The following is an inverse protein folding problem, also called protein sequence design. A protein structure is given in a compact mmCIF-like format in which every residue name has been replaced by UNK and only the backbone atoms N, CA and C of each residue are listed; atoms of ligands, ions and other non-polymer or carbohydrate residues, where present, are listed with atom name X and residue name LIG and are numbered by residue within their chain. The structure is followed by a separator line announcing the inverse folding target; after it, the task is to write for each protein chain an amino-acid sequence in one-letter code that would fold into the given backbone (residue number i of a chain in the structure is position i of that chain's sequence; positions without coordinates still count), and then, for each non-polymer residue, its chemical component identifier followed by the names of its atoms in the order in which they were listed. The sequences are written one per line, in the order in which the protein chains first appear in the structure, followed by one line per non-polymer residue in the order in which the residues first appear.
data_IF_961221334536
#
_entry.id   IF_961221334536
#
_cell.length_a   1.000
_cell.length_b   1.000
_cell.length_c   1.000
_cell.angle_alpha   90.00
_cell.angle_beta   90.00
_cell.angle_gamma   90.00
#
_symmetry.space_group_name_H-M   'P 1'
#
loop_
_entity.id
_entity.type
_entity.pdbx_description
1 polymer ?
#
# COMPACT_ATOMS: atom_id res chain seq x y z
N UNK A 1 -2.82 -34.02 -31.94
CA UNK A 1 -2.63 -32.75 -30.57
C UNK A 1 -1.34 -32.39 -29.98
N UNK A 2 -1.16 -31.36 -30.68
CA UNK A 2 -0.08 -30.48 -30.40
C UNK A 2 -0.42 -29.17 -29.98
N UNK A 3 -0.20 -29.98 -28.21
CA UNK A 3 0.02 -29.07 -27.12
C UNK A 3 0.71 -27.82 -27.72
N UNK A 4 -0.06 -26.89 -27.45
CA UNK A 4 0.23 -24.88 -27.47
C UNK A 4 0.23 -24.76 -26.48
N UNK A 5 1.27 -24.56 -25.08
CA UNK A 5 1.01 -24.89 -24.20
C UNK A 5 1.83 -24.16 -23.71
N UNK A 6 1.65 -22.69 -23.86
CA UNK A 6 2.59 -21.31 -23.49
C UNK A 6 3.52 -20.89 -24.09
N UNK A 7 2.41 -20.31 -25.23
CA UNK A 7 3.83 -19.17 -26.02
C UNK A 7 3.81 -17.89 -25.57
N UNK A 8 5.12 -17.04 -24.65
CA UNK A 8 5.12 -15.81 -24.02
C UNK A 8 4.84 -14.82 -25.02
N UNK A 9 4.77 -13.84 -25.94
CA UNK A 9 4.63 -12.93 -26.88
C UNK A 9 3.38 -12.44 -26.94
N UNK A 10 2.71 -11.88 -26.34
CA UNK A 10 1.76 -11.16 -26.38
C UNK A 10 1.80 -9.10 -26.24
N UNK A 11 1.87 -9.16 -27.42
CA UNK A 11 2.25 -7.16 -27.48
C UNK A 11 0.32 -6.37 -27.54
N UNK A 12 0.60 -6.22 -26.71
CA UNK A 12 -0.87 -5.18 -26.33
C UNK A 12 -0.31 -3.51 -26.48
N UNK A 13 -0.30 -3.14 -27.41
CA UNK A 13 -0.03 -0.90 -27.68
C UNK A 13 -1.21 -1.20 -26.57
N UNK A 14 -0.79 0.43 -26.25
CA UNK A 14 0.41 1.23 -26.48
C UNK A 14 1.62 1.06 -25.05
N UNK A 15 1.28 -0.14 -24.31
CA UNK A 15 2.56 -0.72 -23.36
C UNK A 15 3.18 -1.60 -23.67
N UNK A 16 4.40 -1.76 -23.59
CA UNK A 16 5.23 -3.17 -23.68
C UNK A 16 5.26 -3.59 -22.60
N UNK A 17 5.24 -5.30 -22.73
CA UNK A 17 5.29 -6.26 -21.98
C UNK A 17 5.88 -6.08 -20.77
N UNK A 18 7.05 -6.08 -20.83
CA UNK A 18 8.36 -5.50 -20.01
C UNK A 18 8.29 -4.21 -19.16
N UNK A 19 7.57 -3.42 -20.19
CA UNK A 19 7.80 -1.63 -19.21
C UNK A 19 6.17 -2.01 -18.12
N UNK A 20 5.43 -2.40 -18.63
CA UNK A 20 4.28 -2.77 -17.41
C UNK A 20 4.79 -3.68 -16.38
N UNK A 21 5.26 -4.89 -16.80
CA UNK A 21 5.95 -5.60 -16.05
C UNK A 21 6.79 -5.02 -14.82
N UNK A 22 7.43 -4.10 -14.84
CA UNK A 22 8.23 -3.50 -14.29
C UNK A 22 7.81 -2.32 -13.71
N UNK A 23 6.71 -1.55 -13.56
CA UNK A 23 6.07 -0.71 -13.45
C UNK A 23 5.25 -1.09 -12.33
N UNK A 24 4.22 -2.17 -12.78
CA UNK A 24 3.15 -2.76 -12.21
C UNK A 24 4.02 -3.67 -11.07
N UNK A 25 4.79 -4.84 -11.04
CA UNK A 25 5.64 -5.63 -10.70
C UNK A 25 6.29 -4.29 -9.64
N UNK A 26 6.99 -3.64 -9.84
CA UNK A 26 7.62 -2.78 -8.76
C UNK A 26 6.14 -2.42 -7.82
N UNK A 27 5.00 -1.89 -8.00
CA UNK A 27 3.97 -1.60 -7.78
C UNK A 27 3.37 -2.18 -6.61
N UNK A 28 3.25 -3.94 -7.02
CA UNK A 28 2.82 -5.21 -6.56
C UNK A 28 3.68 -5.34 -5.18
N UNK A 29 4.73 -5.05 -5.28
CA UNK A 29 5.76 -5.09 -4.30
C UNK A 29 5.82 -4.39 -3.23
N UNK A 30 5.58 -2.95 -3.61
CA UNK A 30 6.03 -2.11 -2.53
C UNK A 30 4.40 -1.81 -1.88
N UNK A 31 3.55 -1.56 -2.49
CA UNK A 31 2.10 -1.93 -1.97
C UNK A 31 1.80 -3.14 -1.12
N UNK A 32 2.37 -4.38 -1.73
CA UNK A 32 1.97 -5.37 -0.81
C UNK A 32 2.59 -5.29 0.94
N UNK A 33 4.29 -4.81 0.66
CA UNK A 33 4.80 -4.52 1.41
C UNK A 33 4.20 -2.55 2.70
N UNK A 34 3.75 -2.28 2.22
CA UNK A 34 2.78 -0.93 2.43
C UNK A 34 1.41 -1.80 3.21
N UNK A 35 1.16 -2.33 2.86
CA UNK A 35 -0.57 -2.62 3.29
C UNK A 35 -0.21 -3.77 3.97
N UNK A 36 1.28 -4.69 3.91
CA UNK A 36 1.18 -5.85 5.01
C UNK A 36 1.59 -4.74 6.69
N UNK A 37 2.75 -2.96 6.36
CA UNK A 37 2.97 -2.65 7.44
C UNK A 37 2.01 -2.27 8.30
N UNK A 38 0.87 -1.50 6.99
CA UNK A 38 -0.30 -1.15 7.93
C UNK A 38 -1.62 -2.09 8.42
N UNK A 39 -1.43 -2.91 8.29
CA UNK A 39 -2.20 -4.04 8.85
C UNK A 39 -1.46 -4.39 10.30
N UNK A 40 -0.46 -4.30 10.15
CA UNK A 40 0.31 -5.14 11.63
C UNK A 40 0.11 -3.79 12.62
N UNK A 41 0.58 -2.61 12.20
CA UNK A 41 -0.05 -1.32 13.06
C UNK A 41 -1.46 -1.28 13.24
N UNK A 42 -2.25 -1.40 12.28
CA UNK A 42 -3.67 -1.53 12.41
C UNK A 42 -4.30 -2.16 13.20
N UNK A 43 -3.89 -3.44 13.62
CA UNK A 43 -4.70 -4.83 14.50
C UNK A 43 -4.12 -4.81 15.56
N UNK A 44 -2.87 -4.04 16.11
CA UNK A 44 -1.96 -3.45 17.64
C UNK A 44 -2.82 -2.30 17.92
N UNK A 45 -3.11 -1.31 17.16
CA UNK A 45 -3.76 -0.36 17.31
C UNK A 45 -5.19 -0.51 17.99
N UNK A 46 -5.67 -1.19 17.18
CA UNK A 46 -7.41 -1.64 16.89
C UNK A 46 -7.53 -2.19 18.43
N UNK A 47 -6.39 -3.29 19.24
CA UNK A 47 -6.97 -3.63 20.53
C UNK A 47 -6.31 -2.81 21.52
N UNK A 48 -5.12 -2.12 21.26
CA UNK A 48 -3.97 -1.65 22.11
C UNK A 48 -5.42 -0.09 22.50
N UNK A 49 -5.66 0.79 21.60
CA UNK A 49 -6.75 2.03 21.96
C UNK A 49 -7.78 1.91 22.78
N UNK A 50 -8.42 0.92 22.67
CA UNK A 50 -9.26 0.78 23.38
C UNK A 50 -9.39 1.27 24.35
N UNK A 51 -8.01 0.23 25.12
CA UNK A 51 -7.84 -0.03 26.39
C UNK A 51 -7.16 0.74 27.26
N UNK A 52 -5.83 1.16 26.25
CA UNK A 52 -5.68 3.22 26.87
C UNK A 52 -6.63 4.02 27.17
N UNK A 53 -7.25 4.28 26.27
CA UNK A 53 -8.25 5.29 26.01
C UNK A 53 -9.14 5.44 27.66
N UNK A 54 -9.65 3.70 27.51
CA UNK A 54 -10.44 3.74 29.08
C UNK A 54 -9.70 3.71 30.44
N UNK A 55 -8.17 3.47 30.05
CA UNK A 55 -7.38 3.96 30.88
C UNK A 55 -6.60 5.25 31.44
N UNK A 56 -7.04 5.92 30.09
CA UNK A 56 -7.16 7.75 30.00
C UNK A 56 -7.81 8.19 30.44
N UNK A 57 -9.10 7.22 30.63
CA UNK A 57 -10.85 8.40 31.10
C UNK A 57 -10.52 7.91 32.90
N UNK A 58 -10.24 7.16 32.78
CA UNK A 58 -10.03 6.54 34.34
C UNK A 58 -8.65 7.68 35.54
N UNK A 59 -7.79 7.53 34.61
CA UNK A 59 -6.73 8.13 35.22
C UNK A 59 -6.96 9.85 35.45
N UNK A 60 -8.51 10.45 34.42
CA UNK A 60 -8.36 11.60 34.48
C UNK A 60 -10.20 11.85 35.48
N UNK A 61 -10.51 10.89 35.83
CA UNK A 61 -11.80 10.45 36.92
C UNK A 61 -10.81 10.42 38.44
N UNK A 62 -9.64 10.29 38.27
CA UNK A 62 -8.88 10.15 39.57
C UNK A 62 -8.32 11.28 40.10
N UNK A 63 -8.42 12.56 39.11
CA UNK A 63 -7.58 13.67 39.10
C UNK A 63 -5.78 13.59 38.98
N UNK A 64 -5.77 12.64 38.72
CA UNK A 64 -4.10 12.85 38.51
C UNK A 64 -3.30 14.20 37.99
N UNK A 65 -2.70 15.17 39.29
CA UNK A 65 -2.10 15.99 38.51
C UNK A 65 -1.10 15.83 37.78
N UNK A 66 -1.58 17.34 36.70
CA UNK A 66 -0.46 17.04 35.47
C UNK A 66 -0.91 16.40 34.31
N UNK A 67 -2.02 15.31 34.54
CA UNK A 67 -2.60 14.62 33.54
C UNK A 67 -3.77 15.07 32.98
N UNK A 68 -3.65 15.94 31.37
CA UNK A 68 -4.57 16.73 30.82
C UNK A 68 -5.19 15.28 29.77
N UNK A 69 -6.16 15.32 29.12
CA UNK A 69 -7.20 14.50 28.51
C UNK A 69 -8.39 14.89 28.12
N UNK A 70 -8.51 14.84 26.96
CA UNK A 70 -9.33 15.68 26.21
C UNK A 70 -9.83 15.38 24.87
N UNK A 71 -10.79 15.87 24.54
CA UNK A 71 -11.84 15.07 23.63
C UNK A 71 -10.86 15.04 21.79
N UNK A 72 -10.11 16.23 22.34
CA UNK A 72 -9.20 16.56 20.99
C UNK A 72 -8.16 15.69 20.43
N UNK A 73 -7.48 15.12 21.82
CA UNK A 73 -6.46 14.11 22.07
C UNK A 73 -6.71 12.73 21.33
N UNK A 74 -8.16 12.28 21.75
CA UNK A 74 -8.76 11.62 21.46
C UNK A 74 -9.18 11.48 20.29
N UNK A 75 -9.54 12.26 19.79
CA UNK A 75 -9.73 12.12 18.35
C UNK A 75 -8.45 11.95 17.12
N UNK A 76 -7.34 12.92 17.97
CA UNK A 76 -5.80 12.56 17.11
C UNK A 76 -5.60 10.68 17.14
N UNK A 77 -5.41 10.66 18.34
CA UNK A 77 -5.69 8.61 18.58
C UNK A 77 -6.61 7.97 17.57
N UNK A 78 -7.25 8.33 17.55
CA UNK A 78 -8.53 7.49 16.24
C UNK A 78 -8.51 7.90 15.36
N UNK A 79 -7.55 9.12 14.79
CA UNK A 79 -7.54 9.39 13.25
C UNK A 79 -6.59 9.22 13.16
N UNK A 80 -5.30 8.42 13.31
CA UNK A 80 -4.52 7.67 13.72
C UNK A 80 -4.48 6.19 12.72
N UNK A 81 -5.49 5.47 13.70
CA UNK A 81 -5.75 4.30 13.64
C UNK A 81 -6.66 4.54 11.99
N UNK A 82 -7.52 5.46 11.37
CA UNK A 82 -8.10 5.58 10.31
C UNK A 82 -7.05 6.03 9.13
N UNK A 83 -5.60 6.78 9.90
CA UNK A 83 -4.83 6.70 8.39
C UNK A 83 -3.52 5.63 8.12
N UNK A 84 -3.82 4.66 9.04
CA UNK A 84 -3.49 3.21 8.64
C UNK A 84 -4.01 2.19 8.23
N UNK A 85 -5.82 2.42 8.23
CA UNK A 85 -6.87 1.91 7.55
C UNK A 85 -6.57 2.26 6.22
N UNK A 86 -6.50 3.83 6.25
CA UNK A 86 -6.70 4.09 4.46
C UNK A 86 -5.48 3.68 4.03
N UNK A 87 -4.27 4.08 4.29
CA UNK A 87 -2.86 3.56 4.07
C UNK A 87 -3.22 1.95 3.44
N UNK A 88 -4.05 1.11 4.07
CA UNK A 88 -4.21 -0.50 4.18
C UNK A 88 -5.13 -0.08 2.56
N UNK A 89 -6.36 0.54 2.70
CA UNK A 89 -7.17 0.27 2.30
C UNK A 89 -6.76 1.49 0.46
N UNK A 90 -5.90 2.15 0.38
CA UNK A 90 -5.02 2.47 -1.32
C UNK A 90 -3.92 1.44 -1.54
N UNK A 91 -3.50 0.85 -0.89
CA UNK A 91 -2.22 -0.45 -0.77
C UNK A 91 -2.83 -1.31 -1.35
N UNK A 92 -4.02 -2.13 -0.78
CA UNK A 92 -4.78 -3.15 -1.53
C UNK A 92 -5.82 -2.82 -2.88
N UNK A 93 -6.04 -1.82 -3.40
CA UNK A 93 -6.37 -1.32 -4.44
C UNK A 93 -5.21 -0.50 -4.99
N UNK A 94 -4.21 -0.53 -4.98
CA UNK A 94 -3.05 -0.18 -5.60
C UNK A 94 -2.52 -1.99 -6.25
N UNK A 95 -2.49 -2.72 -5.13
CA UNK A 95 -2.46 -4.26 -5.62
C UNK A 95 -3.41 -4.80 -6.94
N UNK A 96 -4.75 -4.59 -6.73
CA UNK A 96 -5.81 -4.67 -7.39
C UNK A 96 -5.82 -4.18 -8.91
N UNK A 97 -5.55 -3.07 -8.95
CA UNK A 97 -5.04 -2.23 -10.40
C UNK A 97 -4.04 -2.40 -10.76
N UNK A 98 -2.50 -3.25 -10.56
CA UNK A 98 -1.44 -3.63 -10.98
C UNK A 98 -1.70 -5.02 -11.03
N UNK A 99 -2.55 -5.72 -10.73
CA UNK A 99 -3.03 -7.17 -11.22
C UNK A 99 -3.48 -7.39 -12.38
N UNK A 100 -4.39 -6.37 -12.64
CA UNK A 100 -5.27 -6.03 -13.67
C UNK A 100 -4.70 -5.37 -14.88
N UNK A 101 -3.51 -4.65 -14.80
CA UNK A 101 -3.07 -4.37 -15.66
C UNK A 101 -1.67 -5.40 -16.30
N UNK A 102 -1.55 -6.38 -15.42
CA UNK A 102 -0.50 -7.51 -15.81
C UNK A 102 -1.20 -8.55 -16.29
N UNK A 103 -2.33 -8.76 -15.90
CA UNK A 103 -3.31 -9.99 -16.25
C UNK A 103 -4.07 -10.06 -17.84
N UNK A 104 -3.55 -9.10 -18.74
CA UNK A 104 -3.71 -9.16 -19.93
C UNK A 104 -2.68 -9.78 -20.44
N UNK A 105 -1.38 -9.31 -19.77
CA UNK A 105 -0.21 -9.93 -20.75
C UNK A 105 0.19 -11.45 -20.65
N UNK A 106 -0.76 -12.25 -19.87
CA UNK A 106 -0.91 -13.62 -19.48
C UNK A 106 -1.46 -14.55 -20.30
N UNK A 107 -2.43 -13.59 -21.13
CA UNK A 107 -3.64 -14.38 -22.11
C UNK A 107 -3.72 -13.86 -23.23
N UNK A 108 -3.50 -14.95 -24.48
CA UNK A 108 -3.24 -14.47 -25.59
C UNK A 108 -4.82 -13.97 -26.13
N UNK A 109 -5.12 -13.04 -26.47
CA UNK A 109 -6.12 -12.32 -26.89
C UNK A 109 -6.00 -12.40 -28.53
N UNK A 110 -7.26 -12.42 -29.09
CA UNK A 110 -7.30 -12.37 -30.24
C UNK A 110 -7.34 -11.12 -30.99
N UNK A 111 -6.28 -11.19 -32.19
CA UNK A 111 -5.96 -9.70 -33.16
C UNK A 111 -7.33 -8.76 -32.93
N UNK A 112 -7.79 -7.45 -32.98
CA UNK A 112 -8.87 -6.66 -33.63
C UNK A 112 -8.56 -6.89 -34.97
N UNK A 113 -10.34 -7.62 -35.01
CA UNK A 113 -10.45 -7.53 -36.53
C UNK A 113 -10.96 -6.51 -36.71
N UNK A 114 -11.66 -5.06 -35.97
CA UNK A 114 -12.31 -4.07 -36.62
C UNK A 114 -11.41 -2.86 -35.63
N UNK A 115 -11.49 -1.72 -36.33
CA UNK A 115 -10.80 -0.59 -35.50
C UNK A 115 -11.87 -0.27 -34.45
N UNK A 116 -13.03 -0.40 -34.49
CA UNK A 116 -14.25 -0.41 -32.96
C UNK A 116 -13.04 -1.31 -31.77
N UNK A 117 -12.86 -2.66 -32.12
CA UNK A 117 -12.18 -3.30 -31.27
C UNK A 117 -11.09 -2.87 -30.75
N UNK A 118 -10.12 -2.55 -31.44
CA UNK A 118 -8.73 -1.87 -31.29
C UNK A 118 -8.79 -0.65 -30.69
N UNK A 119 -9.97 0.37 -30.90
CA UNK A 119 -10.34 1.44 -30.03
C UNK A 119 -10.68 1.57 -28.63
N UNK A 120 -11.68 0.00 -28.76
CA UNK A 120 -12.48 -0.18 -27.17
C UNK A 120 -11.32 -1.28 -26.45
N UNK A 121 -10.06 -1.64 -26.60
CA UNK A 121 -8.94 -2.57 -26.35
C UNK A 121 -8.35 -0.96 -25.71
N UNK A 122 -7.67 -0.07 -26.54
CA UNK A 122 -6.89 0.84 -26.24
C UNK A 122 -7.64 2.23 -24.61
N UNK A 123 -9.12 2.17 -25.22
CA UNK A 123 -9.86 3.07 -24.23
C UNK A 123 -9.25 2.49 -22.64
N UNK A 124 -10.09 1.18 -22.60
CA UNK A 124 -10.19 -0.07 -21.55
C UNK A 124 -8.30 0.17 -20.96
N UNK A 125 -7.19 0.21 -21.75
CA UNK A 125 -5.98 0.31 -21.41
C UNK A 125 -5.77 1.62 -20.87
N UNK A 126 -5.73 2.98 -21.59
CA UNK A 126 -5.77 4.20 -21.40
C UNK A 126 -6.68 4.67 -19.52
N UNK A 127 -7.23 3.92 -19.52
CA UNK A 127 -8.39 4.26 -18.34
C UNK A 127 -7.86 3.12 -17.02
N UNK A 128 -7.36 2.50 -18.04
CA UNK A 128 -7.13 1.51 -16.84
C UNK A 128 -5.65 2.25 -16.12
N UNK A 129 -4.86 2.68 -17.09
CA UNK A 129 -3.32 3.35 -16.49
C UNK A 129 -3.69 4.44 -16.06
N UNK A 130 -4.65 5.66 -16.17
CA UNK A 130 -5.00 6.57 -15.63
C UNK A 130 -5.77 6.20 -13.80
N UNK A 131 -6.14 5.29 -14.01
CA UNK A 131 -6.95 5.00 -12.58
C UNK A 131 -5.77 4.65 -12.06
N UNK A 132 -4.77 3.73 -12.31
CA UNK A 132 -3.51 3.27 -11.70
C UNK A 132 -2.45 4.13 -11.33
N UNK A 133 -2.64 5.82 -12.33
CA UNK A 133 -1.56 6.56 -12.03
C UNK A 133 -2.20 7.23 -10.21
N UNK A 134 -3.59 7.53 -10.62
CA UNK A 134 -4.40 7.86 -9.42
C UNK A 134 -4.30 7.46 -7.99
N UNK A 135 -4.11 6.05 -7.95
CA UNK A 135 -3.79 5.11 -6.88
C UNK A 135 -2.77 5.21 -6.98
N UNK A 136 -1.88 4.82 -7.45
CA UNK A 136 -0.60 4.83 -6.84
C UNK A 136 -0.15 6.24 -6.20
N UNK A 137 -0.38 7.30 -6.67
CA UNK A 137 -0.56 9.02 -5.79
C UNK A 137 -1.22 9.03 -4.86
N UNK A 138 -2.67 8.14 -4.66
CA UNK A 138 -3.04 8.29 -3.23
C UNK A 138 -2.52 7.83 -2.34
N UNK A 139 -1.69 6.59 -2.68
CA UNK A 139 -1.33 5.65 -2.11
C UNK A 139 0.22 6.25 -0.78
N UNK A 140 0.75 6.91 -2.14
CA UNK A 140 2.05 8.07 -1.68
C UNK A 140 1.39 9.03 -1.05
N UNK A 141 0.53 9.54 -0.99
CA UNK A 141 -0.23 10.55 -0.37
C UNK A 141 -0.35 9.97 1.08
N UNK A 142 -1.33 8.89 1.27
CA UNK A 142 -1.40 8.54 2.35
C UNK A 142 -0.20 8.12 3.00
N UNK A 143 0.90 7.58 2.18
CA UNK A 143 2.16 7.56 3.23
C UNK A 143 2.67 8.34 3.44
N UNK A 144 2.94 10.05 2.87
CA UNK A 144 3.55 10.86 3.22
C UNK A 144 2.67 11.83 4.27
N UNK A 145 1.55 11.18 4.40
CA UNK A 145 0.74 12.25 5.56
C UNK A 145 0.42 11.58 7.14
N UNK A 146 1.00 9.88 6.74
CA UNK A 146 1.30 9.50 7.77
C UNK A 146 2.71 9.66 8.21
N UNK A 147 3.51 9.67 7.34
CA UNK A 147 4.98 9.89 7.93
C UNK A 147 5.38 11.40 8.44
N UNK A 148 4.35 12.50 8.30
CA UNK A 148 4.89 13.44 8.42
C UNK A 148 4.08 13.15 9.99
N UNK A 149 2.98 13.24 10.14
CA UNK A 149 1.75 12.55 11.52
C UNK A 149 2.31 12.13 12.75
N UNK A 150 3.42 10.55 11.82
CA UNK A 150 3.36 10.01 12.78
C UNK A 150 4.57 10.36 14.29
N UNK A 151 4.83 10.91 14.36
CA UNK A 151 5.80 11.57 15.74
C UNK A 151 4.64 12.43 16.36
N UNK A 152 3.90 13.02 16.36
CA UNK A 152 3.23 13.88 17.02
C UNK A 152 2.43 13.19 17.62
N UNK A 153 1.54 11.99 16.73
CA UNK A 153 1.21 10.88 16.92
C UNK A 153 1.23 9.41 18.43
N UNK A 154 2.33 9.59 17.88
CA UNK A 154 3.19 8.77 18.81
C UNK A 154 4.02 9.73 19.71
N UNK A 155 3.92 10.30 19.84
CA UNK A 155 4.86 11.22 21.33
C UNK A 155 3.55 11.29 22.27
N UNK A 156 2.18 11.79 21.46
CA UNK A 156 1.19 11.89 22.43
C UNK A 156 0.62 10.72 22.73
N UNK A 157 0.88 9.79 22.98
CA UNK A 157 0.02 8.63 22.89
C UNK A 157 1.11 8.13 24.12
N UNK A 158 2.40 7.75 24.09
CA UNK A 158 2.96 7.37 24.94
C UNK A 158 2.97 8.41 26.32
N UNK A 159 3.18 9.49 25.72
CA UNK A 159 3.29 10.74 26.87
C UNK A 159 2.02 10.60 28.03
N UNK A 160 0.86 10.11 27.64
CA UNK A 160 -0.58 9.87 28.32
C UNK A 160 -0.38 8.66 28.34
N UNK A 161 0.55 7.75 28.12
CA UNK A 161 0.72 6.44 28.41
C UNK A 161 1.31 6.22 29.97
N UNK A 162 2.32 6.75 29.97
CA UNK A 162 3.58 6.97 30.69
C UNK A 162 3.11 7.62 32.41
N UNK A 163 2.04 8.31 32.02
CA UNK A 163 1.60 9.63 33.01
C UNK A 163 0.08 8.59 33.27
N UNK A 164 -0.06 7.71 32.76
CA UNK A 164 -1.61 7.70 33.43
C UNK A 164 -1.10 6.55 34.32
N UNK A 165 -2.71 6.14 35.00
CA UNK A 165 -2.79 5.04 36.29
C UNK A 165 -2.92 3.85 35.80
N UNK A 166 -1.80 2.84 35.36
CA UNK A 166 -1.49 1.39 35.16
C UNK A 166 -2.40 0.30 36.29
N UNK A 167 -3.78 0.52 36.33
CA UNK A 167 -3.77 -0.59 37.13
C UNK A 167 -3.78 -2.41 37.00
N UNK A 168 -3.66 -3.20 37.52
CA UNK A 168 -3.56 -4.38 37.03
C UNK A 168 -4.47 -5.00 36.04
N UNK A 169 -5.84 -4.12 35.99
CA UNK A 169 -7.13 -4.90 35.49
C UNK A 169 -7.20 -4.20 33.69
N UNK A 170 -5.86 -3.46 33.48
CA UNK A 170 -5.56 -2.37 32.72
C UNK A 170 -4.91 -3.50 31.88
N UNK A 171 -3.44 -3.99 32.95
CA UNK A 171 -2.31 -4.71 32.41
C UNK A 171 -2.71 -6.09 32.13
N UNK A 172 -3.74 -6.73 32.35
CA UNK A 172 -3.86 -8.27 32.39
C UNK A 172 -4.91 -8.20 31.14
N UNK A 173 -5.68 -7.05 30.70
CA UNK A 173 -6.52 -6.94 29.45
C UNK A 173 -5.07 -6.59 28.19
N UNK A 174 -4.27 -5.18 28.67
CA UNK A 174 -3.42 -5.48 27.13
C UNK A 174 -2.44 -6.61 27.20
N UNK A 175 -2.15 -7.48 28.26
CA UNK A 175 -1.46 -8.73 28.20
C UNK A 175 -2.48 -9.94 27.37
N UNK A 176 -3.10 -9.53 27.38
CA UNK A 176 -4.71 -10.32 26.95
C UNK A 176 -4.66 -10.42 25.83
N UNK A 177 -4.50 -9.37 25.40
CA UNK A 177 -5.00 -8.39 23.88
C UNK A 177 -3.86 -8.83 23.27
N UNK A 178 -2.66 -8.43 23.31
CA UNK A 178 -1.24 -8.67 22.85
C UNK A 178 -0.36 -9.85 22.88
N UNK A 179 -1.34 -10.76 23.49
CA UNK A 179 -0.40 -11.89 23.87
C UNK A 179 0.84 -12.05 24.24
N UNK A 180 1.27 -10.91 25.31
CA UNK A 180 2.04 -10.61 26.29
C UNK A 180 2.27 -10.76 27.27
N UNK A 181 3.35 -10.70 28.03
CA UNK A 181 3.77 -11.41 29.10
C UNK A 181 4.81 -10.10 30.08
N UNK A 182 3.94 -9.65 31.48
CA UNK A 182 4.58 -8.12 31.79
C UNK A 182 5.39 -8.74 33.62
N UNK A 183 5.71 -10.22 33.36
CA UNK A 183 6.03 -10.60 34.60
C UNK A 183 7.77 -10.12 34.70
N UNK A 184 8.17 -9.36 35.60
CA UNK A 184 9.23 -8.87 35.74
C UNK A 184 10.44 -10.18 36.11
N UNK A 185 10.06 -11.07 36.86
CA UNK A 185 10.78 -12.12 37.71
C UNK A 185 11.23 -13.38 36.43
N UNK A 186 11.18 -12.80 35.19
CA UNK A 186 11.37 -14.10 34.62
C UNK A 186 12.45 -12.77 33.03
N UNK A 187 13.67 -13.65 32.31
CA UNK A 187 14.09 -13.33 31.60
C UNK A 187 13.39 -13.65 30.38
N UNK A 188 12.51 -13.07 30.06
CA UNK A 188 11.33 -13.30 28.53
C UNK A 188 12.12 -12.69 27.29
N UNK A 189 11.50 -13.52 26.19
CA UNK A 189 12.05 -13.08 25.20
C UNK A 189 11.84 -11.71 24.41
N UNK A 190 12.78 -10.60 24.51
CA UNK A 190 11.94 -9.11 23.68
C UNK A 190 10.64 -9.29 23.46
N UNK A 191 10.32 -10.27 22.17
CA UNK A 191 9.17 -10.41 21.55
C UNK A 191 7.87 -10.69 22.12
N UNK A 192 8.03 -11.69 23.21
CA UNK A 192 6.70 -11.67 24.04
C UNK A 192 6.65 -10.39 25.12
N UNK A 193 7.33 -9.98 25.81
CA UNK A 193 7.51 -8.60 26.41
C UNK A 193 6.19 -7.61 26.12
N UNK A 194 5.67 -7.24 27.32
CA UNK A 194 4.72 -6.36 27.13
C UNK A 194 4.59 -4.88 26.89
N UNK A 195 5.84 -4.40 27.75
CA UNK A 195 6.41 -2.94 27.26
C UNK A 195 7.12 -3.24 25.68
N UNK A 196 7.83 -4.33 25.58
CA UNK A 196 8.01 -3.86 24.27
C UNK A 196 7.41 -4.35 23.03
N UNK A 197 6.41 -4.72 23.33
CA UNK A 197 5.42 -5.15 22.41
C UNK A 197 4.11 -3.33 22.12
N UNK A 198 3.99 -2.51 23.51
CA UNK A 198 3.48 -1.96 23.67
C UNK A 198 4.21 -0.44 23.05
N UNK A 199 5.41 -0.51 23.03
CA UNK A 199 6.67 0.31 22.37
C UNK A 199 6.36 0.18 21.00
N UNK A 200 6.13 -1.02 19.93
CA UNK A 200 6.34 -1.29 19.01
C UNK A 200 4.54 -1.52 18.34
N UNK A 201 3.85 -0.63 19.53
CA UNK A 201 1.91 -0.78 18.78
C UNK A 201 1.73 0.23 17.85
N UNK A 202 2.68 1.57 18.67
CA UNK A 202 1.87 2.73 17.05
C UNK A 202 2.89 3.03 16.40
N UNK A 203 2.72 3.23 15.36
CA UNK A 203 3.86 3.66 14.31
C UNK A 203 4.89 4.98 14.58
N UNK A 204 5.88 4.38 14.59
CA UNK A 204 6.95 5.42 14.84
C UNK A 204 7.81 5.69 13.53
N UNK A 205 7.92 7.11 13.43
CA UNK A 205 8.87 7.29 12.09
C UNK A 205 9.62 6.54 11.68
N UNK A 206 10.40 6.17 12.28
CA UNK A 206 12.29 4.86 12.34
C UNK A 206 11.53 3.61 11.22
N UNK A 207 10.32 3.32 11.23
CA UNK A 207 9.56 1.90 10.25
C UNK A 207 9.16 2.74 8.96
N UNK A 208 8.57 4.25 9.02
CA UNK A 208 7.89 4.46 8.03
C UNK A 208 9.22 5.25 7.37
N UNK A 209 10.15 5.57 7.91
CA UNK A 209 10.95 6.14 6.48
C UNK A 209 11.85 5.12 5.74
N UNK A 210 12.04 4.10 5.87
CA UNK A 210 12.35 3.20 5.03
C UNK A 210 11.38 2.70 4.03
N UNK A 211 10.56 2.54 4.33
CA UNK A 211 9.13 2.22 3.90
C UNK A 211 8.93 3.63 2.39
N UNK A 212 9.41 4.95 3.04
CA UNK A 212 9.04 5.82 2.09
C UNK A 212 10.32 6.17 1.29
N UNK A 213 11.52 5.92 1.99
CA UNK A 213 12.64 5.74 0.84
C UNK A 213 12.56 5.02 -0.21
N UNK A 214 12.48 3.55 0.35
CA UNK A 214 11.79 2.72 -1.24
C UNK A 214 10.96 3.02 -2.25
N UNK A 215 9.68 3.64 -1.58
CA UNK A 215 8.46 4.08 -2.60
C UNK A 215 9.19 5.12 -3.55
N UNK A 216 9.82 5.87 -2.95
CA UNK A 216 10.00 7.33 -3.68
C UNK A 216 11.13 6.93 -4.50
N UNK A 217 12.14 6.51 -3.95
CA UNK A 217 13.28 6.33 -4.77
C UNK A 217 13.24 4.97 -6.01
N UNK A 218 12.29 3.88 -5.45
CA UNK A 218 12.28 3.12 -5.95
C UNK A 218 11.38 3.15 -7.75
N UNK A 219 10.21 4.33 -7.57
CA UNK A 219 9.03 4.90 -8.57
C UNK A 219 9.91 5.84 -9.44
N UNK A 220 10.65 6.54 -8.69
CA UNK A 220 12.00 7.18 -9.67
C UNK A 220 12.83 6.40 -10.58
N UNK A 221 13.33 5.19 -9.98
CA UNK A 221 13.80 4.23 -10.71
C UNK A 221 13.21 3.04 -11.75
N UNK A 222 12.02 3.25 -11.40
CA UNK A 222 11.04 2.21 -12.00
C UNK A 222 10.47 3.00 -13.43
N UNK A 223 10.28 4.33 -13.28
CA UNK A 223 9.52 5.39 -14.72
C UNK A 223 11.24 5.90 -15.12
N UNK A 224 12.23 5.68 -14.88
CA UNK A 224 13.22 6.02 -15.44
C UNK A 224 13.36 4.82 -17.02
N UNK A 225 13.42 3.20 -15.64
CA UNK A 225 13.74 2.26 -16.46
C UNK A 225 12.67 2.09 -17.53
N UNK A 226 10.92 2.48 -17.42
CA UNK A 226 9.79 2.40 -18.12
C UNK A 226 9.93 3.05 -19.35
N UNK A 227 10.85 4.55 -19.14
CA UNK A 227 11.05 5.27 -19.80
C UNK A 227 12.48 4.58 -21.24
N UNK A 228 13.42 3.94 -20.46
CA UNK A 228 14.55 2.91 -21.74
C UNK A 228 13.81 1.71 -22.15
N UNK A 229 12.98 1.29 -21.40
CA UNK A 229 12.13 -0.04 -21.78
C UNK A 229 11.06 -0.48 -22.69
N UNK A 230 10.57 1.18 -22.55
CA UNK A 230 9.61 1.73 -24.08
C UNK A 230 9.98 1.97 -24.72
N UNK A 231 11.30 2.63 -24.64
CA UNK A 231 12.31 3.22 -26.32
C UNK A 231 12.48 2.49 -27.24
N UNK A 232 12.89 0.97 -26.92
CA UNK A 232 13.86 0.34 -27.93
C UNK A 232 13.09 -0.37 -28.95
N UNK A 233 11.91 -0.39 -29.26
CA UNK A 233 11.68 -0.86 -30.64
C UNK A 233 10.73 0.24 -31.46
N UNK A 234 10.90 1.09 -31.70
CA UNK A 234 10.48 2.06 -32.97
C UNK A 234 10.78 1.57 -34.22
N UNK A 235 11.49 0.45 -34.38
CA UNK A 235 11.09 -0.88 -35.51
C UNK A 235 10.25 -2.02 -35.54
N UNK A 236 9.08 -2.06 -36.22
CA UNK A 236 8.83 -2.71 -36.34
C UNK A 236 6.92 -2.70 -37.30
N UNK A 237 7.72 -2.53 -38.16
CA UNK A 237 6.77 -3.33 -39.70
C UNK A 237 4.93 -2.59 -39.34
N UNK A 238 4.28 -2.42 -38.15
CA UNK A 238 2.54 -1.98 -38.19
C UNK A 238 1.89 -1.08 -38.16
N UNK A 239 3.10 0.06 -39.05
CA UNK A 239 2.67 1.41 -39.98
C UNK A 239 2.66 0.70 -41.42
N UNK A 240 3.38 0.48 -41.79
CA UNK A 240 3.83 -0.56 -42.94
C UNK A 240 2.08 -1.30 -43.66
N UNK A 241 2.03 -2.17 -42.74
CA UNK A 241 0.92 -3.38 -42.92
C UNK A 241 0.14 -2.67 -43.24
N UNK A 242 -0.66 -2.00 -42.12
CA UNK A 242 -1.83 -1.06 -42.25
C UNK A 242 -1.99 -0.24 -43.67
N UNK A 243 -0.94 0.53 -44.09
CA UNK A 243 -0.56 0.88 -44.96
C UNK A 243 -0.95 0.46 -46.44
N UNK A 244 -0.19 -0.93 -46.17
CA UNK A 244 -0.36 -1.85 -47.18
C UNK A 244 -2.27 -2.47 -47.14
N UNK A 245 -2.71 -2.51 -46.14
CA UNK A 245 -4.33 -3.34 -46.16
C UNK A 245 -5.07 -2.18 -46.88
N UNK A 246 -5.03 -1.15 -46.06
CA UNK A 246 -5.69 0.16 -47.07
C UNK A 246 -5.47 0.51 -48.42
N UNK A 247 -4.22 0.60 -48.80
CA UNK A 247 -4.05 0.31 -50.19
C UNK A 247 -4.58 -0.90 -50.93
N UNK A 248 -4.98 -2.07 -50.18
CA UNK A 248 -5.38 -2.84 -50.91
C UNK A 248 -6.77 -2.97 -50.81
N UNK A 249 -7.49 -2.44 -50.06
CA UNK A 249 -9.18 -2.14 -49.89
C UNK A 249 -9.10 -1.20 -51.12
N UNK A 250 -8.64 -0.34 -51.08
CA UNK A 250 -8.68 0.91 -52.21
C UNK A 250 -8.21 0.41 -53.73
N UNK A 251 -7.65 -0.86 -53.81
CA UNK A 251 -6.91 -1.48 -55.42
C UNK A 251 -8.66 -2.75 -55.63
N UNK A 252 -9.76 -2.86 -54.72
CA UNK A 252 -10.54 -3.90 -54.68
C UNK A 252 -11.90 -3.73 -54.78
N UNK A 253 -11.91 -2.39 -54.78
CA UNK A 253 -13.42 -1.59 -54.47
C UNK A 253 -13.00 -0.72 -55.97
#
# INVERSE_FOLDING_TARGET
MKTYLLQWNGYLPPFHKHAVFLLCGFELVISAMSMAVAQKYYDLCAILFPIAMYMFDDTKRKKIEGFVWTNHERQILQFHQQKLLLLWCTSTAAIFIAMLLIIPFFFKFKKAKTNEERTFRLLIMYTLAVLFIIIASLNGIAMIWLYITAPADNKLFYELFDKSVKEEIFLTQIEKGLDCISDDDKELDPTVECDNTINRSVISRKWLKPLLIVWIVGHVIALFLFGFVNKDFKSDENDGNLRNVAAKEKLIG
#
